data_IF_527801227045
#
_entry.id   IF_527801227045
#
_cell.length_a   1.000
_cell.length_b   1.000
_cell.length_c   1.000
_cell.angle_alpha   90.00
_cell.angle_beta   90.00
_cell.angle_gamma   90.00
#
_symmetry.space_group_name_H-M   'P 1'
#
loop_
_entity.id
_entity.type
_entity.pdbx_description
1 polymer ?
#
# COMPACT_ATOMS: atom_id res chain seq x y z
N UNK A 1 -56.16 -11.26 12.11
CA UNK A 1 -55.37 -10.44 12.19
C UNK A 1 -53.99 -11.47 11.20
N UNK A 2 -53.90 -10.80 10.09
CA UNK A 2 -52.86 -11.85 9.68
C UNK A 2 -51.58 -10.83 9.74
N UNK A 3 -50.55 -11.36 10.54
CA UNK A 3 -49.30 -10.46 10.44
C UNK A 3 -48.37 -10.85 9.31
N UNK A 4 -48.23 -10.32 8.04
CA UNK A 4 -47.44 -10.85 7.32
C UNK A 4 -45.94 -10.57 7.99
N UNK A 5 -44.78 -11.73 7.87
CA UNK A 5 -43.48 -11.17 8.01
C UNK A 5 -42.98 -11.23 7.09
N UNK A 6 -42.66 -9.73 6.55
CA UNK A 6 -41.82 -9.31 5.63
C UNK A 6 -40.56 -9.69 6.18
N UNK A 7 -40.08 -11.14 5.23
CA UNK A 7 -39.04 -11.80 4.79
C UNK A 7 -37.54 -10.52 4.79
N UNK A 8 -36.81 -9.75 5.19
CA UNK A 8 -36.28 -8.85 4.63
C UNK A 8 -35.12 -9.90 4.23
N UNK A 9 -34.93 -10.29 2.94
CA UNK A 9 -33.35 -11.12 2.36
C UNK A 9 -32.73 -9.70 2.44
N UNK A 10 -31.74 -10.07 2.93
CA UNK A 10 -30.25 -9.14 3.04
C UNK A 10 -29.89 -9.19 1.27
N UNK A 11 -29.55 -8.17 1.20
CA UNK A 11 -29.22 -7.56 -0.79
C UNK A 11 -27.76 -7.77 -0.09
N UNK A 12 -27.35 -8.99 -0.82
CA UNK A 12 -25.67 -9.29 -0.74
C UNK A 12 -25.92 -8.53 -2.40
N UNK A 13 -24.88 -7.04 -2.32
CA UNK A 13 -24.39 -6.56 -3.12
C UNK A 13 -23.45 -7.33 -3.42
N UNK A 14 -23.83 -7.83 -5.15
CA UNK A 14 -22.68 -8.24 -5.84
C UNK A 14 -21.62 -7.36 -6.43
N UNK A 15 -20.42 -8.34 -6.07
CA UNK A 15 -19.15 -7.78 -6.17
C UNK A 15 -19.71 -7.27 -7.54
N UNK A 16 -18.95 -5.78 -8.31
CA UNK A 16 -18.72 -5.91 -9.71
C UNK A 16 -17.12 -5.39 -10.25
N UNK A 17 -17.28 -6.22 -11.56
CA UNK A 17 -15.56 -6.01 -12.02
C UNK A 17 -15.68 -4.83 -12.81
N UNK A 18 -14.68 -3.85 -13.06
CA UNK A 18 -14.87 -3.37 -13.87
C UNK A 18 -13.35 -3.25 -14.76
N UNK A 19 -13.54 -3.17 -16.19
CA UNK A 19 -11.90 -3.57 -17.31
C UNK A 19 -11.85 -1.99 -17.50
N UNK A 20 -10.86 -2.11 -17.37
CA UNK A 20 -9.66 -0.68 -18.18
C UNK A 20 -10.17 -0.69 -20.04
N UNK A 21 -10.06 -1.75 -20.19
CA UNK A 21 -10.64 -1.54 -21.77
C UNK A 21 -11.74 -1.59 -21.94
N UNK A 22 -12.81 -1.25 -21.32
CA UNK A 22 -14.18 -0.74 -21.59
C UNK A 22 -14.21 0.50 -20.54
N UNK A 23 -13.67 1.81 -20.86
CA UNK A 23 -14.15 2.66 -20.01
C UNK A 23 -15.43 3.55 -20.09
N UNK A 24 -16.70 2.95 -20.28
CA UNK A 24 -17.49 3.36 -20.13
C UNK A 24 -18.20 2.72 -18.75
N UNK A 25 -17.58 1.58 -18.14
CA UNK A 25 -18.17 0.88 -16.82
C UNK A 25 -17.06 1.71 -16.12
N UNK A 26 -15.74 2.15 -16.19
CA UNK A 26 -14.57 3.13 -15.42
C UNK A 26 -15.57 4.50 -14.48
N UNK A 27 -16.74 4.88 -15.41
CA UNK A 27 -17.05 6.02 -15.47
C UNK A 27 -17.63 5.76 -14.21
N UNK A 28 -18.29 4.89 -13.78
CA UNK A 28 -19.15 4.39 -12.81
C UNK A 28 -18.51 4.98 -11.31
N UNK A 29 -16.90 4.91 -10.76
CA UNK A 29 -16.15 4.60 -9.85
C UNK A 29 -15.07 5.98 -10.20
N UNK A 30 -15.40 7.05 -10.99
CA UNK A 30 -14.83 8.42 -11.06
C UNK A 30 -15.92 8.95 -10.57
N UNK A 31 -15.66 9.85 -9.36
CA UNK A 31 -16.95 10.60 -8.36
C UNK A 31 -16.69 12.11 -9.56
N UNK A 32 -17.89 12.59 -9.17
CA UNK A 32 -18.15 13.70 -10.40
C UNK A 32 -18.20 13.54 -11.60
N UNK A 33 -19.53 14.08 -12.39
CA UNK A 33 -19.84 13.46 -13.91
C UNK A 33 -19.26 13.55 -15.14
N UNK A 34 -17.55 14.19 -14.35
CA UNK A 34 -16.38 13.30 -15.26
C UNK A 34 -16.16 12.13 -16.10
N UNK A 35 -15.96 11.94 -17.52
CA UNK A 35 -15.49 10.93 -18.30
C UNK A 35 -14.30 10.21 -17.14
N UNK A 36 -13.34 9.30 -17.39
CA UNK A 36 -12.16 8.97 -17.71
C UNK A 36 -11.85 9.34 -18.96
N UNK A 37 -10.93 10.22 -18.95
CA UNK A 37 -10.08 10.40 -20.27
C UNK A 37 -8.84 9.66 -20.59
N UNK A 38 -8.98 9.15 -21.79
CA UNK A 38 -7.55 8.29 -22.18
C UNK A 38 -6.62 9.34 -22.52
N UNK A 39 -5.46 9.47 -21.55
CA UNK A 39 -4.27 10.65 -21.86
C UNK A 39 -3.25 9.99 -22.03
N UNK A 40 -2.32 11.04 -22.96
CA UNK A 40 -0.96 10.61 -23.65
C UNK A 40 -0.70 8.86 -24.19
N UNK A 41 -0.86 8.56 -23.67
CA UNK A 41 -0.54 6.71 -24.21
C UNK A 41 -1.57 6.16 -23.95
N UNK A 42 -2.17 4.89 -24.64
CA UNK A 42 -3.18 3.71 -25.03
C UNK A 42 -3.25 3.14 -23.31
N UNK A 43 -2.30 3.22 -23.02
CA UNK A 43 -2.20 2.45 -21.58
C UNK A 43 -2.84 3.11 -20.13
N UNK A 44 -2.72 4.33 -20.19
CA UNK A 44 -3.05 5.40 -19.02
C UNK A 44 -4.32 5.97 -19.40
N UNK A 45 -5.49 5.53 -18.06
CA UNK A 45 -6.79 6.25 -17.87
C UNK A 45 -6.74 7.24 -16.79
N UNK A 46 -7.24 8.40 -17.24
CA UNK A 46 -7.41 9.70 -16.68
C UNK A 46 -8.75 10.30 -15.93
N UNK A 47 -9.03 9.64 -14.45
CA UNK A 47 -10.34 10.69 -13.58
C UNK A 47 -9.70 12.02 -13.01
N UNK A 48 -10.90 13.10 -13.90
CA UNK A 48 -10.17 14.26 -13.80
C UNK A 48 -11.45 14.70 -12.26
N UNK A 49 -12.24 13.60 -11.31
CA UNK A 49 -12.28 13.18 -10.24
C UNK A 49 -11.68 12.58 -9.29
N UNK A 50 -12.44 11.97 -8.35
CA UNK A 50 -11.82 10.97 -7.42
C UNK A 50 -12.37 9.40 -7.54
N UNK A 51 -11.44 8.61 -7.54
CA UNK A 51 -11.82 7.31 -7.96
C UNK A 51 -12.17 7.31 -6.38
N UNK A 52 -13.29 6.15 -6.90
CA UNK A 52 -13.91 5.48 -5.48
C UNK A 52 -14.04 3.72 -5.61
N UNK A 53 -13.54 3.26 -5.45
CA UNK A 53 -13.68 1.76 -5.85
C UNK A 53 -14.89 1.29 -4.41
N UNK A 54 -16.54 0.74 -4.50
CA UNK A 54 -16.68 0.18 -3.39
C UNK A 54 -16.09 -0.90 -2.71
N UNK A 55 -16.57 -1.29 -1.64
CA UNK A 55 -15.95 -2.45 -1.14
C UNK A 55 -16.46 -3.80 -2.48
N UNK A 56 -15.35 -5.06 -1.81
CA UNK A 56 -15.72 -5.84 -2.64
C UNK A 56 -15.20 -5.46 -4.29
N UNK A 57 -15.14 -4.52 -4.93
CA UNK A 57 -15.25 -4.12 -6.46
C UNK A 57 -13.57 -4.81 -6.56
N UNK A 58 -13.80 -4.91 -8.17
CA UNK A 58 -12.35 -4.97 -8.69
C UNK A 58 -12.23 -4.36 -10.19
N UNK A 59 -11.14 -4.25 -10.53
CA UNK A 59 -10.74 -3.62 -11.21
C UNK A 59 -9.91 -4.09 -12.07
N UNK A 60 -9.74 -5.26 -13.44
CA UNK A 60 -9.01 -5.81 -14.48
C UNK A 60 -8.64 -5.64 -15.88
N UNK A 61 -7.82 -5.80 -16.27
CA UNK A 61 -7.32 -5.19 -18.02
C UNK A 61 -7.14 -6.45 -18.49
N UNK A 62 -8.41 -6.21 -19.74
CA UNK A 62 -8.20 -6.79 -20.44
C UNK A 62 -7.29 -6.86 -21.97
N UNK A 63 -6.78 -5.62 -21.43
CA UNK A 63 -6.03 -4.92 -22.92
C UNK A 63 -4.88 -5.79 -23.47
N UNK A 64 -4.64 -6.09 -24.76
CA UNK A 64 -3.22 -6.39 -24.74
C UNK A 64 -1.78 -6.06 -23.94
N UNK A 65 -1.98 -4.72 -23.37
CA UNK A 65 -0.59 -4.53 -23.05
C UNK A 65 -0.61 -5.19 -21.27
N UNK A 66 0.59 -4.71 -20.88
CA UNK A 66 0.69 -5.89 -19.78
C UNK A 66 0.59 -4.87 -18.12
N UNK A 67 0.55 -3.68 -18.78
CA UNK A 67 0.85 -2.72 -17.87
C UNK A 67 -0.25 -1.49 -18.04
N UNK A 68 -1.25 -0.91 -17.24
CA UNK A 68 -1.92 0.23 -17.34
C UNK A 68 -1.69 0.96 -15.92
N UNK A 69 -1.88 2.19 -16.26
CA UNK A 69 -1.85 3.56 -15.23
C UNK A 69 -3.29 4.01 -15.19
N UNK A 70 -3.95 3.75 -14.15
CA UNK A 70 -5.11 4.61 -13.42
C UNK A 70 -4.83 5.88 -12.79
N UNK A 71 -4.99 6.67 -13.25
CA UNK A 71 -4.91 8.27 -12.47
C UNK A 71 -6.02 9.20 -12.09
N UNK A 72 -5.80 9.63 -11.22
CA UNK A 72 -7.05 10.40 -10.52
C UNK A 72 -6.86 11.47 -9.76
N UNK A 73 -7.10 12.58 -10.51
CA UNK A 73 -6.87 14.12 -10.10
C UNK A 73 -7.25 14.48 -8.25
N UNK A 74 -8.58 13.72 -7.72
CA UNK A 74 -8.53 14.77 -6.85
C UNK A 74 -8.96 13.15 -5.39
N UNK A 75 -8.03 12.13 -6.00
CA UNK A 75 -7.73 11.23 -5.11
C UNK A 75 -7.78 9.78 -5.45
N UNK A 76 -7.79 8.59 -5.03
CA UNK A 76 -7.89 7.23 -4.99
C UNK A 76 -8.19 6.83 -3.40
N UNK A 77 -9.53 6.45 -3.57
CA UNK A 77 -10.23 5.56 -2.49
C UNK A 77 -10.54 3.98 -2.44
N UNK A 78 -10.17 3.24 -2.09
CA UNK A 78 -10.54 1.78 -2.17
C UNK A 78 -11.25 1.63 -0.56
N UNK A 79 -12.81 0.89 -0.89
CA UNK A 79 -13.37 1.08 0.33
C UNK A 79 -13.36 -0.32 0.77
N UNK A 80 -12.04 -1.37 0.69
CA UNK A 80 -11.76 -2.45 1.06
C UNK A 80 -12.12 -3.67 0.07
N UNK A 81 -11.30 -4.61 0.47
CA UNK A 81 -11.40 -6.19 -0.30
C UNK A 81 -11.33 -5.84 -1.77
N UNK A 82 -10.43 -5.08 -1.94
CA UNK A 82 -10.66 -4.59 -3.51
C UNK A 82 -9.66 -5.29 -4.32
N UNK A 83 -9.87 -5.99 -5.40
CA UNK A 83 -9.18 -6.40 -6.24
C UNK A 83 -8.68 -5.64 -7.09
N UNK A 84 -7.34 -5.06 -7.79
CA UNK A 84 -6.52 -4.40 -8.68
C UNK A 84 -5.69 -5.27 -9.58
N UNK A 85 -6.07 -5.33 -11.36
CA UNK A 85 -4.96 -5.59 -11.92
C UNK A 85 -4.87 -7.15 -11.33
N UNK A 86 -3.70 -8.10 -11.77
CA UNK A 86 -3.35 -9.73 -12.16
C UNK A 86 -1.87 -9.36 -11.95
N UNK A 87 -1.11 -10.33 -11.84
CA UNK A 87 0.83 -10.38 -11.91
C UNK A 87 0.72 -10.31 -13.13
N UNK A 88 0.12 -10.73 -14.07
CA UNK A 88 0.28 -10.59 -15.95
C UNK A 88 0.08 -9.57 -16.47
N UNK A 89 -1.04 -8.93 -15.28
CA UNK A 89 -2.10 -7.60 -15.97
C UNK A 89 -1.96 -6.81 -15.22
N UNK A 90 -0.97 -5.85 -14.78
CA UNK A 90 -0.90 -4.89 -13.96
C UNK A 90 -1.15 -3.86 -14.02
N UNK A 91 -1.78 -3.04 -12.91
CA UNK A 91 -2.64 -1.77 -12.82
C UNK A 91 -1.95 -1.37 -11.91
N UNK A 92 -1.12 0.12 -12.21
CA UNK A 92 -0.40 0.70 -11.32
C UNK A 92 -1.25 2.14 -10.74
N UNK A 93 -1.67 2.22 -9.73
CA UNK A 93 -2.21 3.40 -9.39
C UNK A 93 -1.57 4.90 -8.73
N UNK A 94 -2.08 6.01 -9.24
CA UNK A 94 -1.20 7.13 -9.26
C UNK A 94 -2.43 8.01 -8.79
N UNK A 95 -2.23 9.09 -7.72
CA UNK A 95 -2.57 10.16 -6.95
C UNK A 95 -2.02 11.33 -7.62
N UNK A 96 -2.71 12.74 -8.62
CA UNK A 96 -2.28 13.78 -8.68
C UNK A 96 -2.48 14.68 -7.98
N UNK A 97 -3.30 14.86 -7.15
CA UNK A 97 -3.75 16.23 -5.88
C UNK A 97 -4.71 16.50 -4.86
N UNK A 98 -4.80 14.74 -4.52
CA UNK A 98 -5.35 14.31 -2.52
C UNK A 98 -4.93 13.09 -2.89
N UNK A 99 -5.36 12.67 -1.39
CA UNK A 99 -4.23 11.38 -0.36
C UNK A 99 -5.02 10.08 -1.89
N UNK A 100 -4.04 9.16 -1.13
CA UNK A 100 -4.29 7.69 -1.73
C UNK A 100 -4.89 6.91 -0.50
N UNK A 101 -5.88 6.42 -0.67
CA UNK A 101 -6.32 5.31 0.76
C UNK A 101 -7.18 4.22 0.40
N UNK A 102 -6.24 3.27 0.92
CA UNK A 102 -7.32 2.38 0.90
C UNK A 102 -7.57 1.98 2.55
N UNK A 103 -9.32 1.93 2.99
CA UNK A 103 -9.86 1.60 3.96
C UNK A 103 -10.74 0.44 4.08
N UNK A 104 -9.51 -0.78 4.48
CA UNK A 104 -9.74 -1.95 4.74
C UNK A 104 -10.56 -2.13 6.42
N UNK A 105 -11.35 -2.95 6.50
CA UNK A 105 -12.00 -3.40 8.07
C UNK A 105 -10.55 -4.06 8.44
N UNK A 106 -11.14 -3.31 10.03
CA UNK A 106 -10.07 -4.24 10.92
C UNK A 106 -10.02 -6.23 10.88
N UNK A 107 -9.10 -7.01 10.54
CA UNK A 107 -9.26 -8.01 10.61
C UNK A 107 -8.99 -8.41 11.93
N UNK A 108 -10.20 -9.64 12.08
CA UNK A 108 -9.51 -10.42 13.80
C UNK A 108 -8.48 -11.02 13.70
N UNK A 109 -8.62 -11.91 12.84
CA UNK A 109 -7.76 -13.23 12.49
C UNK A 109 -7.46 -13.29 11.12
N UNK A 110 -6.58 -13.80 11.24
CA UNK A 110 -5.95 -14.29 9.72
C UNK A 110 -6.95 -15.06 8.20
N UNK A 111 -7.48 -15.12 8.75
CA UNK A 111 -9.04 -16.29 7.86
C UNK A 111 -9.87 -14.70 7.35
N UNK A 112 -10.29 -13.47 8.63
CA UNK A 112 -10.57 -12.40 8.27
C UNK A 112 -10.13 -11.65 7.48
N UNK A 113 -8.41 -11.91 7.74
CA UNK A 113 -7.47 -11.02 6.54
C UNK A 113 -7.97 -11.39 5.08
N UNK A 114 -7.92 -13.06 5.03
CA UNK A 114 -7.42 -13.28 3.57
C UNK A 114 -9.50 -12.80 2.83
N UNK A 115 -10.26 -12.43 4.12
CA UNK A 115 -11.45 -11.81 3.05
C UNK A 115 -11.93 -10.27 3.45
N UNK A 116 -10.64 -9.87 4.11
CA UNK A 116 -11.11 -8.01 4.25
C UNK A 116 -10.11 -7.09 3.97
N UNK A 117 -8.94 -7.84 3.01
CA UNK A 117 -7.70 -7.07 2.59
C UNK A 117 -7.54 -6.85 1.00
N UNK A 118 -6.90 -5.60 1.05
CA UNK A 118 -7.48 -5.22 -0.65
C UNK A 118 -5.73 -5.65 -1.21
N UNK A 119 -5.97 -5.83 -2.38
CA UNK A 119 -5.04 -6.66 -3.30
C UNK A 119 -4.52 -5.72 -4.51
N UNK A 120 -3.36 -5.39 -5.10
CA UNK A 120 -2.93 -4.37 -5.94
C UNK A 120 -1.93 -4.94 -6.75
N UNK A 121 -1.85 -5.21 -7.89
CA UNK A 121 -0.73 -5.88 -8.67
C UNK A 121 -0.63 -4.78 -9.74
N UNK A 122 0.26 -3.77 -9.21
CA UNK A 122 0.93 -2.44 -9.77
C UNK A 122 1.26 -1.78 -8.95
N UNK A 123 2.12 -0.69 -9.50
CA UNK A 123 3.17 0.22 -8.67
C UNK A 123 1.90 1.82 -8.09
N UNK A 124 2.29 1.73 -6.88
CA UNK A 124 1.27 2.98 -5.86
C UNK A 124 2.57 4.70 -6.48
N UNK A 125 1.85 5.33 -6.91
CA UNK A 125 2.70 6.75 -7.06
C UNK A 125 1.44 7.62 -7.25
N UNK A 126 2.13 8.57 -6.19
CA UNK A 126 1.61 9.36 -5.55
C UNK A 126 2.78 10.58 -4.74
N UNK A 127 2.38 12.09 -5.36
CA UNK A 127 2.93 13.16 -4.35
C UNK A 127 2.36 13.83 -3.86
N UNK A 128 1.23 13.00 -3.10
CA UNK A 128 0.01 13.10 -1.40
C UNK A 128 0.33 12.26 -0.50
N UNK A 129 -0.59 12.41 0.82
CA UNK A 129 -0.58 11.30 1.65
C UNK A 129 -1.11 10.26 0.86
N UNK A 130 -0.63 8.74 1.37
CA UNK A 130 -0.69 7.88 0.87
C UNK A 130 -1.15 6.80 2.35
N UNK A 131 -2.34 6.35 2.57
CA UNK A 131 -2.71 5.61 3.77
C UNK A 131 -2.99 4.18 3.52
N UNK A 132 -2.63 3.15 3.75
CA UNK A 132 -2.57 1.83 3.32
C UNK A 132 -3.13 1.11 4.50
N UNK A 133 -4.02 0.20 4.63
CA UNK A 133 -4.27 -0.19 5.47
C UNK A 133 -4.84 -1.87 5.11
N UNK A 134 -4.23 -2.97 5.67
CA UNK A 134 -4.53 -4.09 5.85
C UNK A 134 -4.15 -4.43 4.05
N UNK A 135 -3.13 -4.20 3.49
CA UNK A 135 -2.80 -4.44 1.69
C UNK A 135 -2.19 -5.51 2.29
N UNK A 136 -2.00 -5.82 0.47
CA UNK A 136 -0.84 -6.98 -0.17
C UNK A 136 -1.22 -6.15 -1.49
N UNK A 137 0.31 -5.35 -1.76
CA UNK A 137 0.67 -4.83 -2.99
C UNK A 137 1.87 -5.72 -3.60
N UNK A 138 1.69 -6.09 -4.59
CA UNK A 138 2.78 -6.34 -5.55
C UNK A 138 3.37 -5.08 -7.01
N UNK A 139 3.92 -4.75 -6.56
CA UNK A 139 4.62 -3.45 -6.97
C UNK A 139 5.10 -2.69 -6.08
N UNK A 140 5.96 -1.36 -6.59
CA UNK A 140 6.67 -0.46 -5.96
C UNK A 140 5.85 0.51 -5.25
N UNK A 141 6.16 1.40 -4.53
CA UNK A 141 5.66 2.34 -4.07
C UNK A 141 6.22 3.19 -4.40
N UNK A 142 6.25 4.54 -4.53
CA UNK A 142 7.15 5.56 -5.46
C UNK A 142 5.84 7.23 -4.56
N UNK A 143 6.76 7.83 -3.22
CA UNK A 143 5.82 9.08 -2.63
C UNK A 143 6.97 10.44 -2.94
N UNK A 144 6.45 10.94 -3.55
CA UNK A 144 7.29 12.09 -3.66
C UNK A 144 7.07 13.52 -3.10
N UNK A 145 6.21 13.69 -2.59
CA UNK A 145 5.67 15.00 -1.97
C UNK A 145 5.20 14.70 -0.41
N UNK A 146 4.48 13.78 0.33
CA UNK A 146 4.16 13.64 1.52
C UNK A 146 4.29 11.80 2.15
N UNK A 147 3.24 12.35 3.20
CA UNK A 147 3.54 11.08 4.21
C UNK A 147 3.16 9.71 3.73
N UNK A 148 3.73 8.77 3.76
CA UNK A 148 3.37 7.53 3.67
C UNK A 148 2.82 6.93 5.20
N UNK A 149 1.72 6.31 5.37
CA UNK A 149 1.25 5.54 6.84
C UNK A 149 0.72 4.45 6.62
N UNK A 150 1.65 3.17 6.68
CA UNK A 150 1.00 2.15 6.28
C UNK A 150 0.76 0.94 8.06
N UNK A 151 -0.66 0.87 8.24
CA UNK A 151 -0.90 0.03 9.09
C UNK A 151 -1.91 -0.96 8.83
N UNK A 152 -2.75 -1.49 9.98
CA UNK A 152 -3.57 -2.71 10.21
C UNK A 152 -2.78 -3.75 10.75
N UNK A 153 -3.20 -5.01 10.61
CA UNK A 153 -2.88 -6.54 11.15
C UNK A 153 -1.57 -6.76 10.27
N UNK A 154 -1.99 -7.11 9.29
CA UNK A 154 -1.11 -7.65 7.94
C UNK A 154 -1.23 -6.65 6.78
N UNK A 155 0.10 -6.38 6.38
CA UNK A 155 0.73 -5.90 4.83
C UNK A 155 1.51 -6.60 4.46
N UNK A 156 1.69 -6.67 3.35
CA UNK A 156 2.60 -7.18 2.59
C UNK A 156 3.16 -6.44 0.97
N UNK A 157 4.16 -6.16 0.81
CA UNK A 157 4.79 -4.89 -0.21
C UNK A 157 5.62 -6.11 -0.68
N UNK A 158 5.63 -6.49 -2.10
CA UNK A 158 6.33 -7.10 -2.86
C UNK A 158 7.06 -6.11 -3.68
N UNK A 159 8.12 -6.05 -3.83
CA UNK A 159 8.49 -4.10 -4.33
C UNK A 159 9.00 -3.54 -3.44
N UNK A 160 10.01 -2.62 -3.98
CA UNK A 160 10.39 -1.23 -3.30
C UNK A 160 9.48 -0.34 -2.55
N UNK A 161 10.03 0.01 -1.96
CA UNK A 161 9.43 1.49 -1.33
C UNK A 161 10.36 2.73 -1.52
N UNK A 162 9.93 3.86 -2.01
CA UNK A 162 10.89 4.75 -2.44
C UNK A 162 9.80 6.83 -1.69
N UNK A 163 10.24 6.96 -0.70
CA UNK A 163 9.43 8.10 -0.20
C UNK A 163 10.79 9.45 0.29
N UNK A 164 10.39 10.44 0.27
CA UNK A 164 10.69 11.53 0.18
C UNK A 164 10.30 12.25 1.60
N UNK A 165 9.12 11.81 2.21
CA UNK A 165 8.94 12.14 3.50
C UNK A 165 8.61 11.51 4.37
N UNK A 166 8.01 12.11 6.12
CA UNK A 166 7.62 11.56 7.11
C UNK A 166 7.20 9.90 6.41
N UNK A 167 7.55 8.69 6.93
CA UNK A 167 7.33 7.35 6.39
C UNK A 167 6.92 6.60 7.92
N UNK A 168 5.59 6.00 7.95
CA UNK A 168 5.47 5.24 9.32
C UNK A 168 4.60 4.04 8.61
N UNK A 169 5.63 3.03 8.67
CA UNK A 169 5.53 1.09 8.25
C UNK A 169 4.90 0.39 9.68
N UNK A 170 3.92 -0.17 9.95
CA UNK A 170 3.93 -0.48 10.95
C UNK A 170 2.94 -2.05 10.58
N UNK A 171 3.13 -2.98 11.05
CA UNK A 171 2.69 -4.35 10.88
C UNK A 171 2.94 -4.86 9.67
N UNK A 172 4.14 -4.72 8.73
CA UNK A 172 3.94 -4.80 7.50
C UNK A 172 5.25 -5.97 7.29
N UNK A 173 4.94 -7.04 6.41
CA UNK A 173 5.92 -7.87 5.69
C UNK A 173 6.40 -6.64 4.55
N UNK A 174 7.49 -6.74 4.38
CA UNK A 174 8.31 -5.80 2.99
C UNK A 174 9.47 -7.13 2.08
N UNK A 175 9.02 -7.32 1.04
CA UNK A 175 9.87 -8.12 -0.24
C UNK A 175 10.51 -7.50 -1.03
N UNK A 176 11.61 -6.46 -0.71
CA UNK A 176 12.31 -5.63 -1.31
C UNK A 176 13.23 -4.14 -0.51
N UNK A 177 13.55 -3.03 -1.25
CA UNK A 177 14.19 -2.10 -0.48
C UNK A 177 13.55 -1.21 0.39
N UNK A 178 13.57 -0.44 0.96
CA UNK A 178 13.32 0.71 1.85
C UNK A 178 14.18 1.37 1.88
N UNK A 179 13.53 2.92 0.87
CA UNK A 179 14.50 4.01 0.70
C UNK A 179 13.82 5.12 1.31
N UNK A 180 14.04 5.91 2.39
CA UNK A 180 12.97 7.15 2.27
C UNK A 180 14.81 8.74 2.77
N UNK A 181 13.97 9.42 1.77
CA UNK A 181 14.96 10.54 1.82
C UNK A 181 13.98 11.88 2.58
N UNK A 182 13.06 11.42 3.51
CA UNK A 182 12.37 12.10 3.92
C UNK A 182 13.12 12.81 5.77
N UNK A 183 12.20 12.80 6.88
CA UNK A 183 12.80 13.48 7.83
C UNK A 183 12.99 12.55 8.79
N UNK A 184 12.07 11.33 8.81
CA UNK A 184 12.25 10.17 9.45
C UNK A 184 11.63 9.10 8.44
N UNK A 185 12.11 7.95 8.66
CA UNK A 185 11.49 6.52 8.61
C UNK A 185 11.37 5.66 9.64
N UNK A 186 9.97 5.17 10.01
CA UNK A 186 9.46 4.31 11.13
C UNK A 186 8.98 3.19 10.74
N UNK A 187 9.55 1.75 11.35
CA UNK A 187 9.62 0.46 11.25
C UNK A 187 9.11 -0.14 12.44
N UNK A 188 7.66 -0.51 12.82
CA UNK A 188 7.08 -1.19 13.45
C UNK A 188 6.09 -2.18 13.52
N UNK A 189 6.79 -3.50 14.64
CA UNK A 189 5.74 -4.18 14.90
C UNK A 189 5.00 -3.86 16.35
N UNK A 190 3.63 -4.08 15.85
CA UNK A 190 3.00 -3.80 17.21
C UNK A 190 1.90 -4.85 17.88
N UNK A 191 2.28 -5.84 16.63
CA UNK A 191 1.62 -7.36 16.87
C UNK A 191 2.72 -8.06 17.72
N UNK A 192 2.06 -9.00 18.48
CA UNK A 192 3.10 -9.89 19.09
C UNK A 192 3.00 -11.08 18.38
N UNK A 193 1.86 -11.47 17.72
CA UNK A 193 1.14 -12.75 16.95
C UNK A 193 1.91 -13.19 15.75
N UNK A 194 2.22 -12.36 15.27
CA UNK A 194 2.84 -12.19 13.74
C UNK A 194 3.65 -11.76 13.79
N UNK A 195 5.14 -12.47 13.70
CA UNK A 195 6.70 -11.80 13.10
C UNK A 195 6.46 -10.81 11.99
N UNK A 196 6.89 -9.19 11.68
CA UNK A 196 6.83 -8.57 10.75
C UNK A 196 8.32 -8.49 10.15
N UNK A 197 8.48 -8.41 8.98
CA UNK A 197 10.20 -8.53 8.82
C UNK A 197 10.29 -7.72 7.26
N UNK A 198 11.14 -7.37 6.75
CA UNK A 198 12.22 -6.96 6.19
C UNK A 198 13.05 -7.92 5.00
N UNK A 199 13.02 -8.32 4.18
CA UNK A 199 13.62 -9.08 3.37
C UNK A 199 14.65 -8.32 2.32
N UNK A 200 15.24 -7.28 2.41
CA UNK A 200 15.81 -6.28 1.90
C UNK A 200 16.30 -5.13 2.39
N UNK A 201 17.50 -4.17 1.54
CA UNK A 201 17.99 -3.28 2.41
C UNK A 201 16.89 -2.02 2.74
N UNK A 202 17.35 -1.41 3.60
CA UNK A 202 16.89 -0.26 4.46
C UNK A 202 17.93 1.10 5.00
N UNK A 203 17.35 2.27 3.87
CA UNK A 203 18.21 3.36 3.61
C UNK A 203 17.30 4.30 4.29
N UNK A 204 17.65 5.10 5.46
CA UNK A 204 17.39 6.45 6.01
C UNK A 204 18.15 7.53 5.99
N UNK A 205 18.11 8.84 5.11
CA UNK A 205 18.69 9.45 5.07
C UNK A 205 18.29 10.68 5.85
N UNK A 206 17.95 10.42 6.99
CA UNK A 206 17.87 11.85 8.46
C UNK A 206 17.21 10.82 9.49
N UNK A 207 16.62 10.60 10.20
CA UNK A 207 16.12 9.44 11.43
C UNK A 207 15.23 8.38 11.23
N UNK A 208 16.16 7.32 11.48
CA UNK A 208 15.73 5.65 11.59
C UNK A 208 15.16 5.39 12.61
N UNK A 209 13.67 4.44 12.79
CA UNK A 209 13.21 4.08 13.96
C UNK A 209 12.72 2.85 13.45
N UNK A 210 13.68 1.80 14.24
CA UNK A 210 12.77 0.12 14.11
C UNK A 210 12.56 -0.12 15.27
N UNK A 211 11.31 -0.71 15.95
CA UNK A 211 10.85 -1.39 16.96
C UNK A 211 10.15 -2.49 16.46
N UNK A 212 11.02 -3.62 17.32
CA UNK A 212 10.27 -4.93 17.16
C UNK A 212 10.40 -5.51 15.54
N UNK A 213 11.07 -5.89 14.53
CA UNK A 213 11.26 -5.90 13.53
C UNK A 213 12.59 -6.61 13.42
N UNK A 214 12.31 -7.98 12.65
CA UNK A 214 12.98 -8.68 12.07
C UNK A 214 14.14 -8.02 10.28
N UNK A 215 14.94 -7.96 10.05
CA UNK A 215 15.55 -7.41 9.08
C UNK A 215 16.42 -8.36 8.69
N UNK A 216 16.69 -8.51 7.41
CA UNK A 216 17.15 -9.66 6.50
C UNK A 216 17.77 -8.91 5.20
N UNK A 217 18.92 -8.01 5.66
CA UNK A 217 19.45 -7.18 4.47
C UNK A 217 20.27 -6.27 5.42
N UNK A 218 20.69 -4.89 4.32
CA UNK A 218 21.92 -3.97 5.31
C UNK A 218 20.50 -2.85 5.55
N UNK A 219 20.66 -2.49 7.46
CA UNK A 219 20.04 -1.19 7.55
C UNK A 219 21.26 -0.05 7.37
N UNK A 220 20.50 1.13 6.77
CA UNK A 220 21.66 1.92 6.89
C UNK A 220 20.87 3.16 7.71
N UNK A 221 21.40 4.36 8.11
CA UNK A 221 20.91 5.30 8.43
C UNK A 221 22.37 6.34 8.43
N UNK A 222 22.01 6.86 6.98
CA UNK A 222 23.06 8.21 6.68
C UNK A 222 22.73 9.34 7.12
N UNK A 223 21.44 9.41 8.05
CA UNK A 223 21.28 10.88 8.60
C UNK A 223 21.48 10.79 10.37
N UNK A 224 20.91 12.18 10.98
CA UNK A 224 21.42 12.38 12.02
C UNK A 224 21.15 11.18 13.34
N UNK A 225 20.40 10.62 13.27
CA UNK A 225 19.90 9.02 14.28
C UNK A 225 19.23 8.52 13.87
N UNK A 226 19.53 7.39 14.18
CA UNK A 226 18.95 5.97 14.02
C UNK A 226 18.65 4.85 16.08
N UNK A 227 17.47 4.48 15.88
CA UNK A 227 16.80 4.14 17.14
C UNK A 227 16.41 2.26 16.67
N UNK A 228 17.32 1.39 17.25
CA UNK A 228 17.05 0.39 16.22
C UNK A 228 16.97 -0.73 17.55
N UNK A 229 15.47 -1.58 17.50
CA UNK A 229 15.10 -2.93 18.32
C UNK A 229 14.69 -3.73 17.17
N UNK A 230 15.21 -4.55 17.12
CA UNK A 230 14.69 -6.06 16.35
C UNK A 230 15.67 -6.59 16.09
N UNK A 231 15.82 -7.96 15.13
CA UNK A 231 16.85 -8.70 14.81
C UNK A 231 17.02 -8.32 13.32
N UNK A 232 18.46 -7.86 13.07
CA UNK A 232 19.26 -8.10 11.48
C UNK A 232 20.15 -8.65 10.85
N UNK A 233 19.77 -9.12 10.31
CA UNK A 233 20.88 -10.35 9.34
C UNK A 233 21.00 -9.94 8.41
N UNK A 234 22.63 -9.72 7.90
CA UNK A 234 23.35 -9.72 6.49
C UNK A 234 24.38 -10.57 6.56
N UNK A 235 25.17 -11.25 5.01
CA UNK A 235 26.09 -11.53 5.17
C UNK A 235 27.23 -11.02 5.50
N UNK A 236 27.65 -9.61 5.02
CA UNK A 236 28.77 -8.81 5.56
C UNK A 236 28.68 -7.96 6.56
N UNK A 237 27.08 -6.96 6.30
CA UNK A 237 27.56 -6.02 7.46
C UNK A 237 25.84 -5.52 7.50
N UNK A 238 25.21 -5.77 8.39
CA UNK A 238 23.89 -5.97 8.76
C UNK A 238 23.69 -4.60 9.29
N UNK A 239 24.58 -3.60 9.82
CA UNK A 239 23.87 -2.02 10.24
C UNK A 239 25.04 -1.64 9.91
N UNK A 240 25.03 -0.49 9.45
CA UNK A 240 26.14 0.55 8.96
C UNK A 240 25.05 2.05 9.29
N UNK A 241 26.09 3.37 10.28
CA UNK A 241 25.02 4.56 10.62
C UNK A 241 26.59 5.47 10.54
N UNK A 242 25.82 6.77 9.89
CA UNK A 242 26.85 8.14 9.60
C UNK A 242 27.04 8.77 11.44
N UNK A 243 25.95 8.65 12.25
CA UNK A 243 25.91 9.45 13.42
C UNK A 243 25.02 8.53 14.65
N UNK A 244 25.19 9.25 16.07
CA UNK A 244 24.78 8.78 17.05
C UNK A 244 23.77 7.51 16.91
N UNK A 245 24.27 5.99 17.47
CA UNK A 245 23.71 5.23 17.60
C UNK A 245 23.28 4.89 18.94
N UNK A 246 22.04 4.55 19.24
CA UNK A 246 21.42 4.10 20.41
C UNK A 246 20.73 2.62 20.33
N UNK A 247 21.45 1.61 20.82
CA UNK A 247 20.98 0.25 20.92
C UNK A 247 20.24 0.26 22.21
N UNK A 248 18.66 -0.58 21.63
CA UNK A 248 17.76 -0.86 23.07
C UNK A 248 17.76 -1.98 23.08
N UNK A 249 19.35 -3.43 23.24
CA UNK A 249 19.13 -4.38 22.77
C UNK A 249 18.60 -4.92 21.61
N UNK A 250 20.30 -5.73 20.64
CA UNK A 250 20.02 -6.21 19.58
C UNK A 250 21.16 -7.14 19.60
N UNK A 251 20.88 -8.77 19.28
CA UNK A 251 21.95 -9.30 19.29
C UNK A 251 21.67 -9.70 17.97
N UNK A 252 23.03 -9.26 17.62
CA UNK A 252 24.21 -10.02 16.52
C UNK A 252 24.60 -11.10 16.15
N UNK A 253 24.31 -11.73 14.96
CA UNK A 253 25.21 -13.34 15.17
C UNK A 253 25.37 -13.51 13.64
#
# INVERSE_FOLDING_TARGET
CVIATAMLMPLTAQATVYDVAKPSELNQICSTHSSFDIQRTDTTFFCHGKIVLPAGDSIISSSPENEVILEAHQGIVLEGNNRIGEPNKRISLRSLSVELKVNNEQASSIEDYQNKHTVIYGDLLSAYPTKLHNVLIDGDIELTGSTLHIDGKYNTIIGKILTHSTTDIFNTNVCGTIESKGHQLHLKTNNPFQQHFVVGDIVAHSSLLIDDMAVYGTTESKGASAALNGSFYAKDTAIKYFQTLNFNQGVGS
#
